data_IF_073119681358
#
_entry.id   IF_073119681358
#
_cell.length_a   1.000
_cell.length_b   1.000
_cell.length_c   1.000
_cell.angle_alpha   90.00
_cell.angle_beta   90.00
_cell.angle_gamma   90.00
#
_symmetry.space_group_name_H-M   'P 1'
#
loop_
_entity.id
_entity.type
_entity.pdbx_description
1 polymer ?
#
# COMPACT_ATOMS: atom_id res chain seq x y z
N UNK A 1 -49.77 -29.87 -80.92
CA UNK A 1 -48.93 -30.34 -79.98
C UNK A 1 -47.81 -29.27 -79.55
N UNK A 2 -48.49 -27.95 -78.94
CA UNK A 2 -48.05 -27.07 -78.75
C UNK A 2 -48.24 -26.13 -77.66
N UNK A 3 -49.18 -26.93 -76.77
CA UNK A 3 -49.79 -26.25 -75.49
C UNK A 3 -49.46 -27.00 -74.09
N UNK A 4 -49.07 -28.06 -74.49
CA UNK A 4 -48.63 -28.72 -73.32
C UNK A 4 -46.99 -28.48 -72.91
N UNK A 5 -46.27 -27.76 -73.79
CA UNK A 5 -44.71 -27.41 -73.47
C UNK A 5 -44.67 -25.93 -73.20
N UNK A 6 -45.07 -25.61 -73.55
CA UNK A 6 -45.49 -23.37 -72.67
C UNK A 6 -46.24 -23.55 -71.19
N UNK A 7 -47.12 -24.86 -71.31
CA UNK A 7 -47.45 -24.79 -69.40
C UNK A 7 -46.47 -25.73 -68.36
N UNK A 8 -45.22 -26.85 -69.25
CA UNK A 8 -44.26 -27.02 -68.47
C UNK A 8 -43.20 -25.95 -68.39
N UNK A 9 -43.28 -25.44 -69.61
CA UNK A 9 -42.51 -24.16 -68.91
C UNK A 9 -42.27 -22.55 -68.60
N UNK A 10 -43.64 -22.59 -68.53
CA UNK A 10 -44.21 -21.77 -67.56
C UNK A 10 -44.05 -22.23 -65.90
N UNK A 11 -44.55 -23.39 -65.26
CA UNK A 11 -44.43 -24.26 -64.37
C UNK A 11 -43.14 -24.31 -63.87
N UNK A 12 -42.11 -24.67 -64.66
CA UNK A 12 -40.49 -24.84 -64.59
C UNK A 12 -39.89 -23.66 -64.03
N UNK A 13 -40.55 -22.55 -64.58
CA UNK A 13 -39.72 -20.94 -64.41
C UNK A 13 -40.28 -20.52 -63.36
N UNK A 14 -41.85 -21.06 -62.66
CA UNK A 14 -42.35 -20.40 -61.56
C UNK A 14 -41.40 -21.49 -60.50
N UNK A 15 -41.52 -22.50 -60.51
CA UNK A 15 -40.75 -23.12 -58.78
C UNK A 15 -39.31 -22.98 -58.82
N UNK A 16 -39.04 -22.76 -60.27
CA UNK A 16 -37.42 -21.90 -59.97
C UNK A 16 -37.30 -20.79 -59.55
N UNK A 17 -38.36 -19.92 -59.66
CA UNK A 17 -38.14 -18.42 -59.16
C UNK A 17 -38.73 -18.10 -57.86
N UNK A 18 -39.25 -19.59 -57.55
CA UNK A 18 -39.74 -19.98 -55.87
C UNK A 18 -38.60 -20.35 -54.56
N UNK A 19 -37.82 -21.00 -55.88
CA UNK A 19 -36.81 -21.68 -55.12
C UNK A 19 -35.60 -20.98 -54.56
N UNK A 20 -35.39 -20.00 -55.85
CA UNK A 20 -34.76 -18.41 -55.47
C UNK A 20 -34.90 -17.43 -53.81
N UNK A 21 -36.03 -17.31 -54.36
CA UNK A 21 -37.05 -16.44 -53.22
C UNK A 21 -36.60 -17.17 -51.95
N UNK A 22 -36.62 -18.63 -51.59
CA UNK A 22 -36.23 -19.30 -50.49
C UNK A 22 -34.55 -19.46 -50.14
N UNK A 23 -33.69 -19.18 -51.34
CA UNK A 23 -32.72 -18.90 -50.87
C UNK A 23 -32.13 -18.19 -50.55
N UNK A 24 -32.51 -16.81 -51.09
CA UNK A 24 -32.39 -15.66 -50.66
C UNK A 24 -32.68 -15.20 -49.45
N UNK A 25 -33.81 -15.87 -48.54
CA UNK A 25 -34.12 -15.54 -47.62
C UNK A 25 -33.92 -16.47 -46.52
N UNK A 26 -33.14 -17.22 -46.95
CA UNK A 26 -32.38 -18.37 -46.01
C UNK A 26 -30.98 -17.22 -45.87
N UNK A 27 -30.05 -16.84 -46.31
CA UNK A 27 -28.94 -16.26 -47.14
C UNK A 27 -29.43 -14.42 -45.82
N UNK A 28 -30.57 -14.12 -46.19
CA UNK A 28 -30.02 -12.79 -44.90
C UNK A 28 -30.55 -13.50 -43.72
N UNK A 29 -31.42 -14.83 -43.33
CA UNK A 29 -31.61 -15.04 -42.05
C UNK A 29 -29.73 -15.18 -41.39
N UNK A 30 -29.41 -15.98 -41.99
CA UNK A 30 -27.81 -16.33 -42.25
C UNK A 30 -26.72 -15.19 -41.74
N UNK A 31 -26.82 -14.18 -42.69
CA UNK A 31 -26.08 -12.77 -41.97
C UNK A 31 -26.89 -11.82 -41.00
N UNK A 32 -28.21 -12.30 -40.87
CA UNK A 32 -28.23 -11.56 -39.61
C UNK A 32 -28.19 -12.38 -38.24
N UNK A 33 -27.85 -13.41 -38.75
CA UNK A 33 -27.23 -14.10 -36.85
C UNK A 33 -26.02 -13.98 -37.22
N UNK A 34 -25.34 -13.98 -38.07
CA UNK A 34 -23.89 -13.52 -37.91
C UNK A 34 -23.58 -12.19 -37.78
N UNK A 35 -24.74 -11.22 -38.05
CA UNK A 35 -24.29 -9.83 -37.00
C UNK A 35 -24.75 -9.87 -36.02
N UNK A 36 -25.99 -10.86 -35.54
CA UNK A 36 -25.87 -10.60 -33.98
C UNK A 36 -24.41 -11.51 -33.52
N UNK A 37 -24.52 -12.22 -33.25
CA UNK A 37 -23.17 -12.82 -33.02
C UNK A 37 -21.92 -12.16 -33.27
N UNK A 38 -21.83 -11.46 -34.07
CA UNK A 38 -21.04 -10.71 -34.05
C UNK A 38 -20.63 -8.85 -33.24
N UNK A 39 -21.91 -8.59 -32.91
CA UNK A 39 -21.90 -7.64 -31.90
C UNK A 39 -21.92 -7.77 -30.38
N UNK A 40 -22.10 -9.55 -30.06
CA UNK A 40 -22.44 -10.06 -29.01
C UNK A 40 -20.77 -10.46 -28.40
N UNK A 41 -20.18 -10.84 -29.56
CA UNK A 41 -18.18 -10.89 -29.61
C UNK A 41 -17.92 -9.14 -29.00
N UNK A 42 -18.21 -8.44 -29.67
CA UNK A 42 -17.47 -7.58 -29.87
C UNK A 42 -18.20 -6.26 -28.27
N UNK A 43 -19.04 -6.98 -27.77
CA UNK A 43 -20.04 -6.22 -26.37
C UNK A 43 -18.79 -7.29 -25.66
N UNK A 44 -18.47 -8.60 -25.62
CA UNK A 44 -17.81 -9.02 -24.53
C UNK A 44 -16.27 -8.90 -24.35
N UNK A 45 -15.80 -8.64 -25.65
CA UNK A 45 -14.67 -8.64 -25.83
C UNK A 45 -14.38 -6.82 -25.15
N UNK A 46 -15.77 -6.25 -25.08
CA UNK A 46 -14.92 -4.64 -24.51
C UNK A 46 -15.28 -4.80 -23.16
N UNK A 47 -16.39 -5.74 -23.09
CA UNK A 47 -16.17 -6.39 -20.83
C UNK A 47 -15.16 -6.84 -20.46
N UNK A 48 -14.32 -7.55 -21.40
CA UNK A 48 -13.21 -8.65 -21.01
C UNK A 48 -11.82 -7.61 -21.07
N UNK A 49 -12.05 -6.42 -22.13
CA UNK A 49 -11.13 -5.21 -21.57
C UNK A 49 -11.10 -4.59 -20.28
N UNK A 50 -12.49 -3.90 -20.24
CA UNK A 50 -12.72 -3.10 -19.10
C UNK A 50 -12.39 -4.55 -17.89
N UNK A 51 -12.74 -5.57 -17.47
CA UNK A 51 -12.22 -6.45 -16.15
C UNK A 51 -11.09 -6.51 -16.24
N UNK A 52 -10.17 -6.67 -17.28
CA UNK A 52 -8.60 -6.60 -17.27
C UNK A 52 -7.92 -5.36 -16.66
N UNK A 53 -8.41 -4.61 -17.46
CA UNK A 53 -8.04 -2.58 -16.74
C UNK A 53 -8.23 -2.96 -15.41
N UNK A 54 -9.53 -2.93 -14.93
CA UNK A 54 -9.78 -3.36 -13.68
C UNK A 54 -8.66 -4.13 -12.10
N UNK A 55 -8.59 -5.33 -12.79
CA UNK A 55 -7.63 -6.22 -12.20
C UNK A 55 -6.25 -5.71 -12.40
N UNK A 56 -5.95 -4.93 -13.58
CA UNK A 56 -4.29 -4.99 -13.35
C UNK A 56 -4.59 -3.25 -12.37
N UNK A 57 -5.53 -2.52 -12.31
CA UNK A 57 -5.85 -1.05 -11.37
C UNK A 57 -5.09 -1.80 -9.56
N UNK A 58 -6.25 -3.06 -9.80
CA UNK A 58 -6.23 -3.57 -8.44
C UNK A 58 -4.77 -4.36 -7.92
N UNK A 59 -4.16 -4.83 -8.91
CA UNK A 59 -2.62 -5.17 -8.63
C UNK A 59 -1.80 -3.87 -7.90
N UNK A 60 -1.73 -3.04 -9.21
CA UNK A 60 -0.95 -1.20 -8.89
C UNK A 60 -1.07 -1.72 -7.41
N UNK A 61 -2.83 -0.92 -7.19
CA UNK A 61 -3.15 -0.79 -5.67
C UNK A 61 -2.59 -1.44 -4.71
N UNK A 62 -2.63 -2.60 -4.60
CA UNK A 62 -2.13 -4.03 -3.66
C UNK A 62 -0.03 -3.36 -3.71
N UNK A 63 -0.13 -3.33 -4.69
CA UNK A 63 1.81 -2.96 -4.51
C UNK A 63 1.94 -2.03 -3.71
N UNK A 64 1.48 -0.81 -3.89
CA UNK A 64 1.29 0.44 -3.47
C UNK A 64 1.07 0.55 -1.82
N UNK A 65 -0.28 -0.53 -1.34
CA UNK A 65 -0.24 -0.63 0.00
C UNK A 65 1.10 -1.23 0.56
N UNK A 66 1.52 -2.39 0.27
CA UNK A 66 2.90 -3.14 0.62
C UNK A 66 3.76 -1.69 0.67
N UNK A 67 4.27 -1.16 -0.45
CA UNK A 67 5.15 -0.43 0.23
C UNK A 67 4.36 0.50 1.37
N UNK A 68 3.62 1.32 1.18
CA UNK A 68 3.09 2.02 2.39
C UNK A 68 3.18 1.65 3.77
N UNK A 69 3.07 0.54 3.69
CA UNK A 69 2.95 -0.32 5.16
C UNK A 69 4.33 -0.96 5.48
N UNK A 70 5.68 -0.93 4.34
CA UNK A 70 6.80 -1.34 4.71
C UNK A 70 7.48 0.12 5.03
N UNK A 71 7.01 1.01 4.22
CA UNK A 71 7.58 2.28 4.52
C UNK A 71 6.96 3.14 5.90
N UNK A 72 5.97 3.15 6.30
CA UNK A 72 5.14 3.10 7.50
C UNK A 72 6.36 2.19 8.82
N UNK A 73 6.39 0.89 8.56
CA UNK A 73 6.68 0.13 9.73
C UNK A 73 8.00 0.74 10.04
N UNK A 74 9.19 1.31 9.14
CA UNK A 74 10.23 1.40 9.12
C UNK A 74 10.44 2.45 9.76
N UNK A 75 9.24 3.32 9.30
CA UNK A 75 9.38 5.20 10.21
C UNK A 75 9.13 5.04 11.51
N UNK A 76 7.99 4.07 11.87
CA UNK A 76 7.68 3.72 13.14
C UNK A 76 8.74 2.82 14.21
N UNK A 77 9.36 2.44 13.65
CA UNK A 77 10.83 1.30 13.75
C UNK A 77 11.86 2.80 14.60
N UNK A 78 11.87 3.58 13.38
CA UNK A 78 13.30 4.58 13.43
C UNK A 78 12.50 5.88 14.41
N UNK A 79 11.58 6.07 14.64
CA UNK A 79 10.58 6.60 15.71
C UNK A 79 10.89 6.12 17.00
N UNK A 80 10.56 4.76 17.22
CA UNK A 80 11.05 3.75 18.44
C UNK A 80 12.39 3.84 18.54
N UNK A 81 13.27 3.75 17.90
CA UNK A 81 15.01 3.51 18.43
C UNK A 81 15.06 4.89 18.92
N UNK A 82 14.74 6.01 18.05
CA UNK A 82 15.01 7.26 18.47
C UNK A 82 14.31 8.11 19.76
N UNK A 83 13.14 7.21 20.17
CA UNK A 83 12.60 7.53 21.15
C UNK A 83 13.24 6.89 22.90
N UNK A 84 13.75 5.33 22.36
CA UNK A 84 14.57 4.32 23.44
C UNK A 84 15.60 5.46 23.27
N UNK A 85 16.57 6.05 22.46
CA UNK A 85 17.47 6.26 22.87
C UNK A 85 17.23 7.95 23.70
N UNK A 86 16.68 8.68 23.28
CA UNK A 86 15.45 9.60 24.06
C UNK A 86 15.99 9.24 26.23
N UNK A 87 14.95 8.35 25.47
CA UNK A 87 14.64 7.56 27.07
C UNK A 87 15.92 7.25 27.81
N UNK A 88 16.87 6.57 27.18
CA UNK A 88 18.28 6.09 27.82
C UNK A 88 19.02 7.39 28.46
N UNK A 89 19.05 8.79 27.42
CA UNK A 89 19.42 9.67 27.68
C UNK A 89 18.80 10.56 28.75
N UNK A 90 17.93 10.21 29.52
CA UNK A 90 16.68 10.49 30.26
C UNK A 90 15.78 11.87 30.36
N UNK A 91 16.01 12.29 28.67
CA UNK A 91 15.06 13.23 28.17
C UNK A 91 13.38 12.90 27.75
N UNK A 92 13.12 11.71 27.35
CA UNK A 92 11.72 11.67 26.61
C UNK A 92 11.35 10.36 27.86
N UNK A 93 11.53 10.47 29.00
CA UNK A 93 10.86 10.13 30.74
C UNK A 93 9.84 10.97 30.93
N UNK A 94 8.61 10.56 31.02
CA UNK A 94 7.80 11.19 32.12
C UNK A 94 8.14 10.55 33.27
N UNK A 95 9.39 11.40 33.84
CA UNK A 95 9.78 11.55 35.56
C UNK A 95 9.43 10.26 35.88
N UNK A 96 10.37 9.23 35.61
CA UNK A 96 9.80 8.32 36.57
C UNK A 96 10.37 8.11 38.18
N UNK A 97 9.27 8.47 39.06
CA UNK A 97 9.50 8.34 40.15
C UNK A 97 10.94 8.01 41.03
N UNK A 98 11.59 8.94 41.05
CA UNK A 98 12.94 8.85 41.63
C UNK A 98 13.61 10.05 42.26
N UNK A 99 14.80 9.83 43.17
CA UNK A 99 14.94 11.04 43.83
C UNK A 99 16.03 11.98 42.57
N UNK A 100 16.46 13.20 42.50
CA UNK A 100 17.03 13.64 41.06
C UNK A 100 17.47 15.11 41.97
N UNK A 101 19.43 14.91 41.89
CA UNK A 101 19.85 15.93 42.40
C UNK A 101 19.89 16.75 41.04
N UNK A 102 19.60 18.16 41.24
CA UNK A 102 19.41 19.37 40.54
C UNK A 102 20.97 20.08 41.14
N UNK A 103 21.32 20.44 39.59
CA UNK A 103 22.52 21.39 39.91
C UNK A 103 22.25 22.73 39.70
N UNK A 104 22.33 23.57 40.96
CA UNK A 104 22.20 24.52 41.09
C UNK A 104 23.57 25.75 40.48
N UNK A 105 24.44 25.11 40.01
CA UNK A 105 25.72 26.32 39.55
C UNK A 105 25.10 27.04 38.77
N UNK A 106 25.23 28.39 38.63
CA UNK A 106 24.70 29.28 37.54
C UNK A 106 25.74 29.25 36.23
N UNK A 107 26.83 28.99 36.33
CA UNK A 107 28.19 29.01 35.46
C UNK A 107 27.94 28.36 34.24
N UNK A 108 27.23 28.55 32.91
CA UNK A 108 27.04 27.53 31.73
C UNK A 108 28.45 26.84 31.42
N UNK A 109 29.52 27.69 31.73
CA UNK A 109 31.13 26.92 31.31
C UNK A 109 31.49 26.00 32.24
N UNK A 110 30.90 26.19 33.56
CA UNK A 110 31.16 25.02 34.39
C UNK A 110 30.77 24.62 35.03
N UNK A 111 29.54 24.65 34.73
CA UNK A 111 28.24 23.56 35.23
C UNK A 111 28.41 22.17 33.87
N UNK A 112 28.24 21.36 35.34
CA UNK A 112 28.06 19.77 34.61
C UNK A 112 26.94 19.37 34.70
N UNK A 113 26.34 18.35 34.45
CA UNK A 113 25.16 18.22 34.26
C UNK A 113 24.11 18.76 35.19
N UNK A 114 23.06 19.31 34.31
CA UNK A 114 21.73 19.93 34.98
C UNK A 114 20.83 19.16 36.23
N UNK A 115 20.95 17.90 36.07
CA UNK A 115 20.09 16.55 36.73
C UNK A 115 21.08 15.39 36.90
N UNK A 116 20.60 14.58 37.98
CA UNK A 116 21.58 13.54 38.18
C UNK A 116 20.70 12.38 38.91
N UNK A 117 20.11 11.74 38.20
CA UNK A 117 19.13 10.51 39.07
C UNK A 117 19.71 9.21 39.17
N UNK A 118 19.73 9.75 40.59
CA UNK A 118 20.11 8.83 41.74
C UNK A 118 19.66 7.09 41.48
N UNK A 119 20.35 6.69 41.25
CA UNK A 119 20.04 5.13 41.42
C UNK A 119 20.02 4.42 42.53
N UNK A 120 19.07 2.82 42.52
CA UNK A 120 18.64 2.27 43.93
C UNK A 120 19.79 1.63 44.63
N UNK A 121 20.23 2.24 45.69
CA UNK A 121 21.56 2.01 46.51
C UNK A 121 22.54 2.98 46.97
N UNK A 122 23.84 2.56 47.11
CA UNK A 122 24.72 3.59 46.80
C UNK A 122 24.83 4.31 45.73
N UNK A 123 25.08 5.81 46.29
CA UNK A 123 25.69 6.88 44.88
C UNK A 123 26.74 7.16 45.51
N UNK A 124 27.78 7.01 45.12
CA UNK A 124 29.43 7.71 45.01
C UNK A 124 29.60 8.94 44.59
N UNK A 125 30.26 9.75 45.67
CA UNK A 125 30.12 11.55 44.36
C UNK A 125 31.43 11.76 45.03
N UNK A 126 32.57 12.15 44.13
CA UNK A 126 34.58 12.36 44.21
C UNK A 126 34.92 13.17 42.70
N UNK A 127 36.23 12.89 42.60
CA UNK A 127 36.93 14.06 41.57
C UNK A 127 37.26 12.66 40.59
N UNK A 128 37.17 11.51 40.85
CA UNK A 128 37.58 10.46 40.39
C UNK A 128 36.93 8.58 40.58
N UNK A 129 37.28 8.14 39.40
CA UNK A 129 36.29 6.48 40.22
C UNK A 129 35.00 6.39 40.42
N UNK A 130 34.03 7.73 40.77
CA UNK A 130 32.56 7.76 41.10
C UNK A 130 31.45 8.04 40.13
N UNK A 131 30.28 7.58 40.55
CA UNK A 131 29.05 7.53 39.99
C UNK A 131 28.99 9.01 39.69
N UNK A 132 29.16 9.97 40.13
CA UNK A 132 28.98 11.53 40.29
C UNK A 132 30.51 11.73 40.26
N UNK A 133 30.91 12.74 39.49
CA UNK A 133 32.23 13.34 38.94
C UNK A 133 31.77 14.64 39.43
N UNK A 134 32.84 15.34 40.62
CA UNK A 134 32.52 17.18 40.89
C UNK A 134 34.03 17.32 40.64
N UNK A 135 34.68 17.68 39.52
CA UNK A 135 36.22 18.74 39.34
C UNK A 135 36.17 20.17 40.05
N UNK A 136 36.80 19.77 41.68
CA UNK A 136 36.63 20.84 42.58
C UNK A 136 36.64 20.63 44.10
N UNK A 137 35.82 19.25 43.92
CA UNK A 137 35.61 18.75 45.19
C UNK A 137 37.26 18.19 45.73
N UNK A 138 37.55 19.16 46.55
CA UNK A 138 39.01 19.51 47.84
C UNK A 138 39.19 17.61 48.32
N UNK A 139 38.99 16.64 48.09
CA UNK A 139 38.37 15.23 48.85
C UNK A 139 38.03 14.25 47.40
N UNK A 140 38.75 13.14 47.84
CA UNK A 140 38.67 12.00 47.03
C UNK A 140 37.70 11.02 47.68
N UNK A 141 36.30 10.27 47.32
CA UNK A 141 35.66 9.66 47.77
C UNK A 141 35.20 9.88 49.32
N UNK A 142 34.03 10.87 48.94
CA UNK A 142 33.13 11.55 50.20
C UNK A 142 32.02 10.95 49.99
N UNK A 143 31.29 9.95 50.49
CA UNK A 143 30.21 9.27 51.02
C UNK A 143 29.04 9.74 51.96
N UNK A 144 28.15 9.94 51.13
CA UNK A 144 26.92 11.02 52.17
C UNK A 144 25.67 9.87 52.29
#
# INVERSE_FOLDING_TARGET
MGEDELVEEQNHNSEEGDRDKILMEKERHILEREKEMNQLIEAKEREILLLREQVRCHQVLNEKTKSLEQRLKETEMQQQQALDTLRQMGVAEKNEGGPVLINLNEDPQLSEKLSYKLKIGTTCIGSSDCDLLLPGLHTDNVHW
#
